data_IF_728883672985
#
_entry.id   IF_728883672985
#
_cell.length_a   1.000
_cell.length_b   1.000
_cell.length_c   1.000
_cell.angle_alpha   90.00
_cell.angle_beta   90.00
_cell.angle_gamma   90.00
#
_symmetry.space_group_name_H-M   'P 1'
#
loop_
_entity.id
_entity.type
_entity.pdbx_description
1 polymer ?
#
# COMPACT_ATOMS: atom_id res chain seq x y z
N UNK A 1 13.47 -4.45 14.46
CA UNK A 1 13.17 -2.87 14.86
C UNK A 1 11.85 -2.39 14.23
N UNK A 2 10.46 -2.22 14.90
CA UNK A 2 9.54 -2.80 13.88
C UNK A 2 9.26 -1.69 12.96
N UNK A 3 8.72 -1.91 11.68
CA UNK A 3 8.33 -1.41 10.62
C UNK A 3 6.85 -1.45 10.14
N UNK A 4 6.42 -0.36 9.90
CA UNK A 4 4.88 -0.34 8.93
C UNK A 4 4.73 0.09 7.63
N UNK A 5 3.95 -0.95 7.34
CA UNK A 5 3.87 -0.95 5.53
C UNK A 5 2.28 -0.73 5.51
N UNK A 6 1.66 0.20 4.81
CA UNK A 6 0.53 0.41 4.01
C UNK A 6 0.45 -0.26 3.02
N UNK A 7 -0.29 -1.13 2.75
CA UNK A 7 -0.80 -2.33 1.62
C UNK A 7 -2.03 -1.84 0.81
N UNK A 8 -2.49 -1.64 0.12
CA UNK A 8 -3.31 -0.88 -0.92
C UNK A 8 -4.16 -2.64 -1.36
N UNK A 9 -3.51 -3.45 -1.74
CA UNK A 9 -4.07 -4.37 -2.25
C UNK A 9 -3.00 -5.69 -2.34
N UNK A 10 -3.41 -7.11 -3.00
CA UNK A 10 -2.63 -7.75 -3.23
C UNK A 10 -3.29 -8.65 -4.88
N UNK A 11 -2.39 -8.33 -5.88
CA UNK A 11 -2.82 -9.16 -7.31
C UNK A 11 -2.05 -10.01 -7.55
N UNK A 12 -2.56 -11.14 -8.48
CA UNK A 12 -2.24 -11.96 -9.29
C UNK A 12 -1.49 -11.25 -10.81
N UNK A 13 -2.29 -10.35 -11.52
CA UNK A 13 -2.27 -9.92 -12.50
C UNK A 13 -1.15 -8.39 -12.25
N UNK A 14 -0.05 -8.49 -13.04
CA UNK A 14 0.67 -6.95 -12.88
C UNK A 14 0.28 -5.82 -13.15
N UNK A 15 -0.81 -6.08 -14.19
CA UNK A 15 -1.64 -4.89 -14.82
C UNK A 15 -2.60 -4.62 -14.17
N UNK A 16 -3.35 -5.37 -12.77
CA UNK A 16 -4.35 -4.65 -12.17
C UNK A 16 -3.54 -4.29 -10.84
N UNK A 17 -2.34 -4.54 -10.82
CA UNK A 17 -0.99 -4.08 -9.44
C UNK A 17 -1.03 -2.40 -9.75
N UNK A 18 -0.57 -2.56 -11.23
CA UNK A 18 -0.07 -0.93 -11.48
C UNK A 18 -1.13 -0.46 -11.88
N UNK A 19 -2.78 -0.67 -12.41
CA UNK A 19 -4.21 0.21 -12.53
C UNK A 19 -3.93 0.90 -10.91
N UNK A 20 -3.93 -0.26 -10.09
CA UNK A 20 -4.19 0.49 -8.69
C UNK A 20 -2.96 1.24 -8.50
N UNK A 21 -1.70 1.24 -8.78
CA UNK A 21 -0.93 2.18 -8.10
C UNK A 21 -0.75 3.41 -8.70
N UNK A 22 -1.30 3.38 -10.17
CA UNK A 22 -1.34 4.90 -10.87
C UNK A 22 -2.44 5.51 -10.41
N UNK A 23 -3.83 5.25 -9.80
CA UNK A 23 -4.72 5.85 -9.39
C UNK A 23 -4.17 6.30 -8.00
N UNK A 24 -3.62 5.46 -6.90
CA UNK A 24 -2.61 6.25 -5.74
C UNK A 24 -2.18 7.13 -5.93
N UNK A 25 -0.54 6.54 -6.96
CA UNK A 25 -0.37 8.02 -7.30
C UNK A 25 -0.68 9.08 -7.95
N UNK A 26 -2.15 9.32 -8.70
CA UNK A 26 -3.07 10.11 -9.04
C UNK A 26 -3.41 11.12 -7.76
N UNK A 27 -3.69 10.27 -6.50
CA UNK A 27 -4.27 10.85 -5.08
C UNK A 27 -2.61 11.35 -4.29
N UNK A 28 -1.85 11.40 -5.02
CA UNK A 28 -0.46 11.91 -4.25
C UNK A 28 0.70 10.83 -3.41
N UNK A 29 -0.11 9.63 -3.71
CA UNK A 29 0.89 8.69 -2.80
C UNK A 29 1.92 8.41 -3.03
N UNK A 30 3.07 7.79 -2.93
CA UNK A 30 3.91 7.01 -2.65
C UNK A 30 3.72 5.75 -2.93
N UNK A 31 3.63 5.39 -3.99
CA UNK A 31 3.03 3.73 -4.26
C UNK A 31 4.46 2.96 -4.76
N UNK A 32 4.08 1.57 -3.88
CA UNK A 32 5.31 0.87 -4.44
C UNK A 32 4.47 -0.77 -4.82
N UNK A 33 4.94 -1.19 -5.90
CA UNK A 33 4.59 -2.47 -6.12
C UNK A 33 5.78 -3.23 -6.07
N UNK A 34 5.29 -4.21 -4.64
CA UNK A 34 6.36 -5.76 -4.40
C UNK A 34 5.89 -7.04 -4.77
N UNK A 35 7.11 -7.78 -5.64
CA UNK A 35 6.64 -8.77 -5.43
C UNK A 35 6.28 -9.86 -4.92
N UNK A 36 5.26 -10.68 -4.86
CA UNK A 36 5.25 -11.52 -3.72
C UNK A 36 4.89 -12.79 -4.28
N UNK A 37 6.08 -14.17 -4.59
CA UNK A 37 5.77 -15.26 -5.30
C UNK A 37 5.49 -14.84 -6.92
N UNK A 38 4.01 -15.48 -7.24
CA UNK A 38 3.55 -15.48 -8.05
C UNK A 38 2.06 -14.19 -8.24
N UNK A 39 2.56 -13.13 -7.06
CA UNK A 39 1.49 -12.24 -7.00
C UNK A 39 2.13 -10.74 -6.65
N UNK A 40 1.83 -9.56 -6.86
CA UNK A 40 1.91 -7.77 -7.01
C UNK A 40 1.59 -7.46 -5.95
N UNK A 41 1.79 -7.49 -4.70
CA UNK A 41 1.79 -6.24 -3.50
C UNK A 41 1.46 -4.79 -3.76
N UNK A 42 0.81 -4.01 -3.38
CA UNK A 42 0.65 -2.30 -3.80
C UNK A 42 0.66 -1.79 -2.44
N UNK A 43 1.88 -1.14 -2.31
CA UNK A 43 2.19 -0.61 -0.74
C UNK A 43 2.37 0.76 -0.88
N UNK A 44 1.66 1.79 -0.13
CA UNK A 44 1.31 3.10 0.43
C UNK A 44 2.64 3.74 1.02
N UNK A 45 3.93 2.47 0.97
CA UNK A 45 5.23 3.11 1.87
C UNK A 45 5.32 2.57 2.83
N UNK A 46 6.84 2.81 2.94
CA UNK A 46 7.18 1.97 4.46
C UNK A 46 7.52 3.26 5.62
N UNK A 47 6.88 2.98 6.82
CA UNK A 47 6.90 4.07 8.21
C UNK A 47 7.71 3.37 9.34
N UNK A 48 8.08 3.91 10.14
CA UNK A 48 9.11 3.66 11.50
C UNK A 48 7.74 4.27 12.43
N UNK A 49 6.91 5.07 12.08
CA UNK A 49 6.16 5.28 12.76
C UNK A 49 4.73 4.44 12.44
N UNK A 50 3.56 3.69 13.85
CA UNK A 50 2.52 3.10 13.34
C UNK A 50 1.43 4.39 12.53
N UNK A 51 1.94 5.56 13.92
CA UNK A 51 0.53 6.75 13.84
C UNK A 51 0.89 7.71 12.06
N UNK A 52 1.88 7.07 11.81
CA UNK A 52 1.75 7.80 10.20
C UNK A 52 1.29 6.72 9.18
N UNK A 53 1.54 5.40 9.69
CA UNK A 53 0.88 4.52 8.47
C UNK A 53 -0.69 4.40 8.79
N UNK A 54 -1.43 4.45 10.07
CA UNK A 54 -2.34 4.89 10.42
C UNK A 54 -3.50 5.70 9.48
N UNK A 55 -2.51 7.22 9.42
CA UNK A 55 -2.75 8.11 8.51
C UNK A 55 -2.84 7.57 7.15
N UNK A 56 -1.91 7.21 6.47
CA UNK A 56 -1.99 6.79 5.15
C UNK A 56 -3.07 5.94 4.91
N UNK A 57 -3.40 5.04 5.86
CA UNK A 57 -4.34 4.03 5.63
C UNK A 57 -5.86 4.53 5.61
N UNK A 58 -6.23 5.19 6.60
CA UNK A 58 -7.19 5.93 7.09
C UNK A 58 -7.42 6.88 5.65
N UNK A 59 -6.60 7.60 5.09
CA UNK A 59 -6.96 8.42 4.17
C UNK A 59 -6.88 8.00 2.36
N UNK A 60 -5.95 6.74 2.44
CA UNK A 60 -6.79 5.41 1.48
C UNK A 60 -8.40 4.92 1.22
N UNK A 61 -8.25 4.50 2.30
CA UNK A 61 -9.82 4.34 3.04
C UNK A 61 -10.79 5.11 2.62
N UNK A 62 -10.69 6.37 3.40
CA UNK A 62 -11.51 7.71 2.81
C UNK A 62 -11.90 7.89 1.15
N UNK A 63 -10.76 7.82 0.34
CA UNK A 63 -10.76 7.72 -0.48
C UNK A 63 -11.66 6.67 -1.34
N UNK A 64 -11.50 5.88 -0.77
CA UNK A 64 -12.44 4.44 -1.22
C UNK A 64 -11.65 3.28 -1.94
N UNK A 65 -10.44 3.02 -1.13
CA UNK A 65 -9.30 2.16 -1.13
C UNK A 65 -8.92 1.67 -0.47
N UNK A 66 -8.98 -0.37 -0.36
CA UNK A 66 -8.66 -0.94 0.60
C UNK A 66 -7.22 -0.65 0.99
N UNK A 67 -6.88 -0.20 2.27
CA UNK A 67 -5.81 -0.62 2.65
C UNK A 67 -5.43 -1.51 4.06
N UNK A 68 -4.75 -1.86 4.85
CA UNK A 68 -4.19 -2.37 5.51
C UNK A 68 -2.82 -2.33 6.19
N UNK A 69 -2.28 -1.98 7.16
CA UNK A 69 -0.98 -1.95 7.79
C UNK A 69 -0.61 -3.68 8.80
N UNK A 70 0.46 -3.79 7.85
CA UNK A 70 1.21 -4.95 7.88
C UNK A 70 2.47 -4.30 9.09
N UNK A 71 3.06 -4.79 9.61
CA UNK A 71 3.85 -4.85 10.74
C UNK A 71 5.02 -6.13 10.30
N UNK A 72 6.70 -5.41 10.31
CA UNK A 72 7.24 -6.57 9.86
C UNK A 72 8.17 -6.00 11.22
N UNK A 73 8.84 -7.37 11.92
CA UNK A 73 9.60 -7.26 13.41
C UNK A 73 10.82 -7.16 13.18
#
# INVERSE_FOLDING_TARGET
>A
GKRYRVQAGVFRQRDNAEALAERLRQQGYEVYIRPLGEQYAVQLGLFRDLERAQKVRDRARAEGFEAVIVSEE
#
